data_IF_664168095415
#
_entry.id   IF_664168095415
#
_cell.length_a   1.000
_cell.length_b   1.000
_cell.length_c   1.000
_cell.angle_alpha   90.00
_cell.angle_beta   90.00
_cell.angle_gamma   90.00
#
_symmetry.space_group_name_H-M   'P 1'
#
loop_
_entity.id
_entity.type
_entity.pdbx_description
1 polymer ?
#
# COMPACT_ATOMS: atom_id res chain seq x y z
N UNK A 1 5.35 11.97 -14.60
CA UNK A 1 5.64 11.05 -14.02
C UNK A 1 4.65 10.83 -13.10
N UNK A 2 4.13 9.28 -13.06
CA UNK A 2 2.83 9.07 -11.91
C UNK A 2 3.47 8.96 -10.58
N UNK A 3 2.83 9.33 -9.28
CA UNK A 3 3.01 9.51 -8.52
C UNK A 3 1.79 8.91 -7.41
N UNK A 4 2.00 8.02 -6.57
CA UNK A 4 0.62 6.89 -5.62
C UNK A 4 1.26 7.85 -3.97
N UNK A 5 0.08 8.18 -3.84
CA UNK A 5 0.26 8.92 -2.47
C UNK A 5 -0.07 8.01 -1.62
N UNK A 6 1.08 8.22 -0.51
CA UNK A 6 0.17 7.51 1.03
C UNK A 6 -0.76 7.26 1.43
N UNK A 7 -1.96 8.33 1.26
CA UNK A 7 -2.99 8.41 1.31
C UNK A 7 -3.56 7.73 0.77
N UNK A 8 -3.55 7.54 -0.67
CA UNK A 8 -4.46 6.38 -1.05
C UNK A 8 -4.51 5.34 -0.80
N UNK A 9 -3.34 4.77 -0.36
CA UNK A 9 -2.86 3.25 0.48
C UNK A 9 -3.80 3.39 1.57
N UNK A 10 -3.66 4.61 2.64
CA UNK A 10 -4.34 4.75 3.95
C UNK A 10 -5.36 4.62 3.95
N UNK A 11 -6.49 5.61 2.88
CA UNK A 11 -7.70 5.25 2.64
C UNK A 11 -8.33 3.83 2.35
N UNK A 12 -7.57 2.95 1.34
CA UNK A 12 -8.22 1.80 0.96
C UNK A 12 -8.45 0.74 2.13
N UNK A 13 -7.42 1.30 3.60
CA UNK A 13 -7.02 -0.31 4.43
C UNK A 13 -8.36 0.56 5.88
N UNK A 14 -8.14 2.18 6.04
CA UNK A 14 -8.85 2.46 7.16
C UNK A 14 -9.94 1.77 7.17
N UNK A 15 -11.07 1.59 6.40
CA UNK A 15 -12.48 1.42 6.35
C UNK A 15 -12.76 0.12 7.08
N UNK A 16 -11.70 -0.41 6.84
CA UNK A 16 -11.82 -1.78 7.35
C UNK A 16 -10.92 -2.38 8.38
N UNK A 17 -9.63 -1.87 9.06
CA UNK A 17 -9.14 -2.11 9.75
C UNK A 17 -9.18 -1.25 10.59
N UNK A 18 -9.68 0.30 10.39
CA UNK A 18 -9.66 1.47 11.58
C UNK A 18 -8.42 2.97 11.19
N UNK A 19 -8.36 3.00 11.67
CA UNK A 19 -7.59 4.50 11.44
C UNK A 19 -5.97 4.03 11.93
N UNK A 20 -5.60 3.92 13.33
CA UNK A 20 -4.70 2.92 13.79
C UNK A 20 -4.29 1.53 13.01
N UNK A 21 -5.34 0.71 13.02
CA UNK A 21 -4.46 -0.06 12.02
C UNK A 21 -4.23 -0.44 10.62
N UNK A 22 -4.77 0.60 10.00
CA UNK A 22 -4.20 0.84 8.58
C UNK A 22 -2.79 1.38 8.64
N UNK A 23 -2.17 2.48 9.35
CA UNK A 23 -1.26 3.08 9.69
C UNK A 23 0.00 2.47 9.63
N UNK A 24 -0.25 1.20 11.00
CA UNK A 24 0.43 0.44 11.78
C UNK A 24 0.93 -0.42 10.26
N UNK A 25 -0.37 -1.05 9.83
CA UNK A 25 0.01 -1.90 8.75
C UNK A 25 0.60 -1.73 7.09
N UNK A 26 0.36 -0.16 6.96
CA UNK A 26 1.47 0.23 5.93
C UNK A 26 2.85 0.50 6.13
N UNK A 27 3.26 0.90 8.04
CA UNK A 27 4.53 1.23 8.29
C UNK A 27 4.80 0.15 7.94
N UNK A 28 4.55 -0.97 8.54
CA UNK A 28 5.24 -2.64 8.45
C UNK A 28 5.68 -3.00 6.85
N UNK A 29 4.74 -2.45 5.58
CA UNK A 29 4.91 -3.21 4.80
C UNK A 29 5.77 -2.16 3.66
N UNK A 30 5.66 -0.69 4.25
CA UNK A 30 7.04 -0.13 3.51
C UNK A 30 7.89 -0.47 4.56
N UNK A 31 8.18 -0.35 5.91
CA UNK A 31 9.60 -0.50 6.24
C UNK A 31 9.96 -2.24 5.72
N UNK A 32 9.21 -3.39 5.50
CA UNK A 32 9.57 -4.48 4.73
C UNK A 32 10.09 -4.37 3.31
N UNK A 33 9.17 -3.58 2.55
CA UNK A 33 9.33 -3.22 1.12
C UNK A 33 11.10 -2.69 1.07
N UNK A 34 12.14 -2.29 2.14
CA UNK A 34 12.76 -1.24 2.38
C UNK A 34 12.89 -0.04 2.04
N UNK A 35 11.55 0.82 1.98
CA UNK A 35 11.63 2.23 2.04
C UNK A 35 11.12 3.02 2.95
N UNK A 36 11.32 4.01 2.97
CA UNK A 36 10.94 4.95 4.00
C UNK A 36 9.31 5.76 3.69
N UNK A 37 8.95 5.80 4.96
CA UNK A 37 7.62 6.68 4.77
C UNK A 37 7.70 7.85 4.42
N UNK A 38 7.16 8.06 2.87
CA UNK A 38 7.14 9.63 2.51
C UNK A 38 5.31 9.90 1.65
N UNK A 39 5.00 11.25 1.49
CA UNK A 39 4.20 11.67 0.77
C UNK A 39 3.64 10.75 -0.50
N UNK A 40 4.46 10.67 -1.04
CA UNK A 40 4.37 10.15 -2.70
C UNK A 40 5.37 8.83 -2.76
N UNK A 41 4.71 7.93 -3.80
CA UNK A 41 5.51 7.18 -4.33
C UNK A 41 5.98 7.23 -5.44
N UNK A 42 6.67 6.70 -5.89
CA UNK A 42 6.99 6.12 -7.35
C UNK A 42 6.17 5.05 -7.81
N UNK A 43 5.74 4.60 -9.22
CA UNK A 43 5.26 3.44 -9.46
C UNK A 43 5.92 1.97 -9.29
N UNK A 44 7.11 1.78 -9.01
CA UNK A 44 8.00 1.16 -8.50
C UNK A 44 7.90 0.30 -7.03
N UNK A 45 7.89 2.00 -6.37
CA UNK A 45 7.59 1.51 -4.98
C UNK A 45 6.62 1.05 -4.51
N UNK A 46 5.33 1.64 -4.83
CA UNK A 46 4.06 1.57 -4.72
C UNK A 46 3.76 -0.11 -4.64
N UNK A 47 4.13 -0.37 -5.98
CA UNK A 47 4.52 -2.24 -6.68
C UNK A 47 4.63 -2.68 -5.45
N UNK A 48 6.14 -2.23 -4.59
CA UNK A 48 6.25 -2.85 -3.71
C UNK A 48 6.01 -3.15 -2.92
N UNK A 49 5.43 -2.21 -1.98
CA UNK A 49 4.81 -1.72 -1.18
C UNK A 49 3.30 -2.90 -1.62
N UNK A 50 2.67 -2.59 -2.71
CA UNK A 50 1.61 -3.98 -3.03
C UNK A 50 2.26 -5.42 -2.96
N UNK A 51 3.43 -5.93 -3.65
CA UNK A 51 3.91 -7.32 -3.03
C UNK A 51 3.87 -7.00 -1.37
N UNK A 52 4.87 -6.65 -0.99
CA UNK A 52 4.62 -6.98 0.60
C UNK A 52 3.14 -6.92 0.95
N UNK A 53 2.17 -6.47 0.78
CA UNK A 53 0.81 -6.70 1.13
C UNK A 53 0.00 -7.40 0.56
N UNK A 54 0.54 -8.05 -0.14
CA UNK A 54 -0.32 -9.18 -0.58
C UNK A 54 0.20 -10.71 -0.41
N UNK A 55 1.62 -10.38 0.59
CA UNK A 55 2.09 -11.49 1.61
C UNK A 55 0.89 -11.95 3.17
N UNK A 56 0.28 -10.68 3.22
CA UNK A 56 -0.66 -11.09 3.92
C UNK A 56 -2.19 -11.58 3.45
N UNK A 57 -2.69 -12.31 4.46
CA UNK A 57 -3.87 -13.08 4.54
C UNK A 57 -5.19 -12.54 4.34
N UNK A 58 -6.14 -12.70 3.31
CA UNK A 58 -7.50 -12.53 3.65
C UNK A 58 -7.62 -11.37 3.20
N UNK A 59 -8.29 -9.96 3.68
CA UNK A 59 -8.90 -8.98 2.79
C UNK A 59 -7.67 -7.95 2.28
N UNK A 60 -6.92 -8.00 2.90
CA UNK A 60 -5.50 -7.29 2.56
C UNK A 60 -4.45 -7.69 1.46
N UNK A 61 -4.71 -8.53 1.11
CA UNK A 61 -4.15 -9.35 -0.22
C UNK A 61 -5.06 -8.55 -1.22
N UNK A 62 -6.05 -8.86 -1.05
CA UNK A 62 -7.54 -8.45 -2.01
C UNK A 62 -7.23 -6.66 -2.43
N UNK A 63 -7.09 -6.27 -1.30
CA UNK A 63 -6.45 -4.91 -1.62
C UNK A 63 -5.79 -4.11 -2.24
N UNK A 64 -4.44 -5.33 -1.84
CA UNK A 64 -3.03 -5.06 -2.56
C UNK A 64 -3.11 -5.44 -3.85
N UNK A 65 -3.72 -6.36 -4.31
CA UNK A 65 -3.83 -6.43 -5.59
C UNK A 65 -4.74 -5.88 -6.54
N UNK A 66 -5.63 -5.14 -5.88
CA UNK A 66 -6.56 -4.42 -6.63
C UNK A 66 -5.73 -2.68 -7.11
N UNK A 67 -5.30 -2.31 -5.90
CA UNK A 67 -4.36 -1.06 -5.98
C UNK A 67 -3.42 -1.75 -6.95
N UNK A 68 -2.59 -2.78 -6.82
CA UNK A 68 -1.34 -3.20 -7.53
C UNK A 68 -1.87 -3.02 -8.95
N UNK A 69 -3.16 -3.63 -9.99
CA UNK A 69 -3.45 -3.35 -10.69
C UNK A 69 -4.00 -1.97 -11.23
N UNK A 70 -4.45 -1.40 -10.32
CA UNK A 70 -4.70 0.00 -10.74
C UNK A 70 -2.95 1.08 -11.03
N UNK A 71 -2.05 0.86 -10.49
CA UNK A 71 -1.36 1.53 -10.57
C UNK A 71 -0.17 1.17 -11.92
N UNK A 72 -0.64 -0.79 -12.29
CA UNK A 72 -0.06 -1.04 -13.37
C UNK A 72 -0.50 0.05 -15.12
N UNK A 73 -1.98 -0.13 -14.70
CA UNK A 73 -2.64 0.77 -15.59
C UNK A 73 -2.74 2.02 -15.78
N UNK A 74 -2.30 2.73 -14.52
CA UNK A 74 -1.91 4.45 -14.91
C UNK A 74 -0.43 4.26 -15.20
#
# INVERSE_FOLDING_TARGET
MIQISYQEFFESYKDSLGVAGADELLKKAISQANLFKKEYYSKEEALKICDVLRQYGGFVCIIAGILASRFIIR
#
